data_IF_592092892235
#
_entry.id   IF_592092892235
#
_cell.length_a   1.000
_cell.length_b   1.000
_cell.length_c   1.000
_cell.angle_alpha   90.00
_cell.angle_beta   90.00
_cell.angle_gamma   90.00
#
_symmetry.space_group_name_H-M   'P 1'
#
loop_
_entity.id
_entity.type
_entity.pdbx_description
1 polymer ?
#
# COMPACT_ATOMS: atom_id res chain seq x y z
N UNK A 1 -44.34 7.87 -64.08
CA UNK A 1 -44.03 7.42 -62.52
C UNK A 1 -42.55 6.59 -63.14
N UNK A 2 -41.29 7.37 -62.93
CA UNK A 2 -40.52 7.44 -61.68
C UNK A 2 -39.53 8.69 -61.93
N UNK A 3 -39.83 9.48 -61.23
CA UNK A 3 -38.47 10.56 -60.91
C UNK A 3 -37.54 10.56 -60.30
N UNK A 4 -36.24 10.62 -61.14
CA UNK A 4 -34.89 10.51 -60.15
C UNK A 4 -34.69 12.17 -60.78
N UNK A 5 -34.43 12.33 -58.80
CA UNK A 5 -34.15 14.09 -58.64
C UNK A 5 -32.23 14.08 -59.39
N UNK A 6 -31.87 15.23 -60.46
CA UNK A 6 -30.53 15.23 -60.48
C UNK A 6 -30.31 16.37 -59.41
N UNK A 7 -29.16 15.87 -58.21
CA UNK A 7 -28.50 17.43 -57.76
C UNK A 7 -27.72 18.19 -58.16
N UNK A 8 -28.44 19.20 -57.86
CA UNK A 8 -27.63 20.21 -58.89
C UNK A 8 -26.61 20.94 -56.92
N UNK A 9 -25.26 20.98 -58.01
CA UNK A 9 -24.19 21.95 -56.72
C UNK A 9 -24.18 22.79 -57.11
N UNK A 10 -25.35 23.42 -55.95
CA UNK A 10 -25.59 25.00 -55.66
C UNK A 10 -25.45 24.91 -54.42
N UNK A 11 -24.73 25.05 -53.25
CA UNK A 11 -24.26 24.99 -52.23
C UNK A 11 -23.76 26.59 -51.86
N UNK A 12 -24.37 27.54 -50.94
CA UNK A 12 -23.19 28.51 -50.92
C UNK A 12 -22.07 28.85 -50.25
N UNK A 13 -21.07 29.05 -50.34
CA UNK A 13 -20.05 29.57 -49.72
C UNK A 13 -20.45 30.05 -48.26
N UNK A 14 -20.51 29.50 -47.14
CA UNK A 14 -20.23 30.55 -45.99
C UNK A 14 -18.97 30.96 -45.29
N UNK A 15 -19.18 31.55 -44.77
CA UNK A 15 -18.02 32.33 -44.56
C UNK A 15 -16.56 31.80 -43.81
N UNK A 16 -15.74 32.04 -44.21
CA UNK A 16 -14.48 31.48 -44.01
C UNK A 16 -14.33 31.68 -42.45
N UNK A 17 -13.96 30.99 -41.73
CA UNK A 17 -13.71 31.30 -40.14
C UNK A 17 -12.06 31.05 -40.33
N UNK A 18 -11.51 31.94 -40.13
CA UNK A 18 -9.98 32.30 -40.01
C UNK A 18 -9.78 31.79 -38.67
N UNK A 19 -9.11 30.16 -38.80
CA UNK A 19 -9.04 29.88 -37.38
C UNK A 19 -7.57 30.20 -37.69
N UNK A 20 -7.31 31.27 -36.59
CA UNK A 20 -5.66 32.03 -35.90
C UNK A 20 -5.47 30.69 -35.60
N UNK A 21 -4.51 29.44 -36.16
CA UNK A 21 -3.38 28.59 -35.07
C UNK A 21 -2.66 29.51 -34.30
N UNK A 22 -2.80 30.23 -33.22
CA UNK A 22 -1.93 30.66 -32.58
C UNK A 22 -0.92 29.52 -31.74
N UNK A 23 -0.21 29.65 -32.55
CA UNK A 23 1.15 29.44 -32.15
C UNK A 23 1.65 29.52 -30.76
N UNK A 24 0.97 29.39 -29.86
CA UNK A 24 0.92 29.82 -27.94
C UNK A 24 1.73 28.62 -27.42
N UNK A 25 2.98 28.78 -27.12
CA UNK A 25 3.91 27.79 -25.99
C UNK A 25 3.38 26.54 -26.03
N UNK A 26 3.69 25.57 -26.80
CA UNK A 26 3.93 24.00 -26.14
C UNK A 26 5.04 24.20 -24.86
N UNK A 27 6.01 25.28 -24.82
CA UNK A 27 6.88 25.38 -23.58
C UNK A 27 5.47 25.72 -21.94
N UNK A 28 4.58 25.53 -22.20
CA UNK A 28 4.02 25.71 -20.36
C UNK A 28 3.17 24.78 -20.31
N UNK A 29 3.06 23.85 -21.43
CA UNK A 29 2.36 22.70 -20.31
C UNK A 29 3.18 22.05 -19.78
N UNK A 30 4.76 22.23 -20.03
CA UNK A 30 5.71 21.59 -19.38
C UNK A 30 6.11 21.99 -17.64
N UNK A 31 5.51 22.71 -17.60
CA UNK A 31 5.50 23.62 -16.01
C UNK A 31 4.78 23.10 -15.10
N UNK A 32 4.03 22.22 -14.84
CA UNK A 32 2.95 22.10 -13.81
C UNK A 32 2.95 20.55 -13.21
N UNK A 33 4.04 19.71 -13.82
CA UNK A 33 4.15 18.61 -13.02
C UNK A 33 5.35 18.56 -11.77
N UNK A 34 5.14 19.76 -10.81
CA UNK A 34 5.75 19.88 -9.48
C UNK A 34 6.04 18.60 -9.35
N UNK A 35 7.20 17.81 -8.77
CA UNK A 35 7.68 16.96 -8.12
C UNK A 35 7.03 17.05 -6.44
N UNK A 36 5.83 16.65 -6.20
CA UNK A 36 5.22 17.13 -5.18
C UNK A 36 5.42 15.40 -4.36
N UNK A 37 6.81 14.98 -4.12
CA UNK A 37 6.49 13.37 -3.71
C UNK A 37 6.46 13.08 -2.19
N UNK A 38 7.36 13.88 -1.39
CA UNK A 38 7.30 13.60 0.17
C UNK A 38 7.25 14.59 0.73
N UNK A 39 7.06 16.24 0.29
CA UNK A 39 6.86 17.09 1.57
C UNK A 39 4.66 16.93 1.50
N UNK A 40 4.39 15.96 0.82
CA UNK A 40 3.00 16.11 0.77
C UNK A 40 2.11 15.15 2.12
N UNK A 41 3.34 14.11 2.13
CA UNK A 41 2.28 12.81 3.00
C UNK A 41 2.76 13.69 4.69
N UNK A 42 4.26 14.10 4.80
CA UNK A 42 4.42 14.31 6.75
C UNK A 42 3.58 15.78 6.40
N UNK A 43 3.25 16.81 5.47
CA UNK A 43 2.50 17.70 5.63
C UNK A 43 0.49 17.62 6.02
N UNK A 44 0.60 16.50 5.73
CA UNK A 44 -0.73 15.71 5.87
C UNK A 44 -0.93 15.38 7.08
N UNK A 45 0.18 14.79 7.95
CA UNK A 45 0.06 14.59 9.26
C UNK A 45 -0.16 15.38 10.01
N UNK A 46 -0.04 16.74 10.16
CA UNK A 46 0.29 17.99 10.86
C UNK A 46 -1.03 18.64 10.21
N UNK A 47 -1.63 17.93 9.17
CA UNK A 47 -3.24 19.26 9.75
C UNK A 47 -3.95 18.78 10.26
N UNK A 48 -4.78 19.33 11.29
CA UNK A 48 -5.63 19.33 12.14
C UNK A 48 -6.89 18.70 11.64
N UNK A 49 -6.94 18.13 12.71
CA UNK A 49 -8.39 16.49 12.99
C UNK A 49 -9.76 17.70 12.82
N UNK A 50 -10.38 18.43 12.43
CA UNK A 50 -11.13 19.17 12.54
C UNK A 50 -12.80 18.02 11.99
N UNK A 51 -12.27 17.80 10.61
CA UNK A 51 -13.16 16.90 9.53
C UNK A 51 -12.60 15.51 9.36
N UNK A 52 -12.51 14.79 10.57
CA UNK A 52 -11.68 13.58 9.80
C UNK A 52 -12.53 12.59 9.46
N UNK A 53 -11.87 11.53 8.22
CA UNK A 53 -13.61 10.71 7.82
C UNK A 53 -12.84 9.51 8.11
N UNK A 54 -12.93 9.14 9.24
CA UNK A 54 -12.35 7.44 10.14
C UNK A 54 -13.80 6.67 9.87
N UNK A 55 -14.89 6.97 9.45
CA UNK A 55 -15.90 6.13 9.07
C UNK A 55 -15.41 5.26 7.51
N UNK A 56 -15.39 6.42 6.21
CA UNK A 56 -14.60 6.01 5.42
C UNK A 56 -13.38 5.07 5.31
N UNK A 57 -12.59 5.37 6.20
CA UNK A 57 -11.39 5.13 6.56
C UNK A 57 -11.42 3.15 6.97
N UNK A 58 -12.37 3.16 7.83
CA UNK A 58 -13.01 2.06 8.86
C UNK A 58 -13.12 0.95 7.56
N UNK A 59 -14.14 1.86 6.75
CA UNK A 59 -14.65 1.31 5.82
C UNK A 59 -13.68 0.41 4.52
N UNK A 60 -13.28 1.39 4.29
CA UNK A 60 -11.96 1.13 2.87
C UNK A 60 -10.79 -0.39 4.10
N UNK A 61 -10.35 -0.08 5.07
CA UNK A 61 -9.24 -1.10 5.86
C UNK A 61 -10.56 -2.39 5.66
N UNK A 62 -11.69 -2.31 6.12
CA UNK A 62 -12.25 -3.88 5.97
C UNK A 62 -12.74 -4.74 4.87
N UNK A 63 -12.85 -3.31 3.71
CA UNK A 63 -12.94 -4.07 2.21
C UNK A 63 -11.87 -4.22 2.03
N UNK A 64 -10.58 -3.90 2.28
CA UNK A 64 -9.13 -4.20 1.70
C UNK A 64 -8.81 -5.54 1.96
N UNK A 65 -9.68 -6.00 3.27
CA UNK A 65 -8.84 -7.66 3.78
C UNK A 65 -10.33 -8.29 3.23
N UNK A 66 -11.46 -8.54 2.83
CA UNK A 66 -12.23 -9.27 2.73
C UNK A 66 -12.90 -8.95 1.07
N UNK A 67 -12.24 -7.91 0.94
CA UNK A 67 -12.90 -7.74 -0.70
C UNK A 67 -11.74 -6.37 -1.29
N UNK A 68 -10.45 -7.03 -1.25
CA UNK A 68 -9.86 -5.59 -2.33
C UNK A 68 -9.86 -5.00 -2.99
N UNK A 69 -10.46 -5.76 -4.08
CA UNK A 69 -10.75 -5.53 -5.36
C UNK A 69 -12.33 -4.35 -5.63
N UNK A 70 -12.75 -4.75 -4.62
CA UNK A 70 -13.83 -3.53 -4.03
C UNK A 70 -13.59 -1.91 -3.68
N UNK A 71 -12.24 -2.07 -2.53
CA UNK A 71 -11.63 -1.27 -2.07
C UNK A 71 -10.82 -0.35 -3.46
N UNK A 72 -10.06 -1.33 -3.94
CA UNK A 72 -9.21 -0.28 -5.16
C UNK A 72 -10.22 0.70 -6.00
N UNK A 73 -11.68 0.32 -5.88
CA UNK A 73 -12.64 0.72 -7.22
C UNK A 73 -12.49 2.12 -6.60
N UNK A 74 -12.78 2.81 -5.23
CA UNK A 74 -12.43 4.06 -4.86
C UNK A 74 -11.42 5.06 -5.50
N UNK A 75 -9.96 4.27 -5.39
CA UNK A 75 -8.87 5.08 -6.05
C UNK A 75 -9.42 5.74 -7.46
N UNK A 76 -10.01 4.09 -8.09
CA UNK A 76 -10.21 4.55 -9.83
C UNK A 76 -11.53 6.11 -9.53
N UNK A 77 -12.45 6.09 -8.96
CA UNK A 77 -13.25 6.94 -8.56
C UNK A 77 -12.37 8.46 -8.33
N UNK A 78 -11.80 8.45 -7.18
CA UNK A 78 -10.90 9.15 -7.08
C UNK A 78 -10.42 10.31 -8.07
N UNK A 79 -9.61 9.42 -8.47
CA UNK A 79 -9.00 9.69 -9.82
C UNK A 79 -9.80 10.81 -11.08
N UNK A 80 -11.18 10.06 -11.28
CA UNK A 80 -12.12 10.79 -12.36
C UNK A 80 -12.54 12.46 -11.72
N UNK A 81 -12.24 12.48 -10.25
CA UNK A 81 -12.91 13.61 -9.40
C UNK A 81 -11.88 14.43 -9.36
N UNK A 82 -10.50 14.20 -9.01
CA UNK A 82 -9.35 14.90 -8.39
C UNK A 82 -8.61 14.12 -9.41
N UNK A 83 -8.16 13.98 -10.46
CA UNK A 83 -6.92 13.72 -11.23
C UNK A 83 -5.91 13.53 -11.00
N UNK A 84 -5.77 13.05 -9.35
CA UNK A 84 -4.76 12.00 -9.04
C UNK A 84 -4.86 11.46 -8.37
N UNK A 85 -3.93 10.12 -7.90
CA UNK A 85 -3.80 8.80 -7.58
C UNK A 85 -4.27 8.46 -6.10
N UNK A 86 -2.86 9.46 -5.19
CA UNK A 86 -2.76 9.37 -4.12
C UNK A 86 -3.59 9.71 -3.69
N UNK A 87 -4.44 9.16 -1.95
CA UNK A 87 -5.47 9.59 -1.11
C UNK A 87 -4.64 10.85 -0.21
N UNK A 88 -6.05 11.73 -0.24
CA UNK A 88 -5.92 13.41 0.57
C UNK A 88 -5.85 12.95 2.02
N UNK A 89 -6.57 12.20 2.02
CA UNK A 89 -6.90 11.58 3.56
C UNK A 89 -5.98 11.27 4.87
N UNK A 90 -5.64 11.70 5.23
CA UNK A 90 -4.46 10.88 6.81
C UNK A 90 -5.05 10.09 7.35
N UNK A 91 -6.86 10.08 7.23
CA UNK A 91 -7.21 9.45 8.26
C UNK A 91 -7.12 7.79 8.36
N UNK A 92 -6.97 7.14 7.05
CA UNK A 92 -6.48 5.69 7.02
C UNK A 92 -4.93 5.46 7.65
N UNK A 93 -3.99 5.98 7.87
CA UNK A 93 -3.23 6.52 8.08
C UNK A 93 -2.50 6.63 9.68
N UNK A 94 -3.46 7.24 10.13
CA UNK A 94 -3.66 7.72 11.49
C UNK A 94 -4.48 6.24 12.30
N UNK A 95 -5.22 5.40 11.55
CA UNK A 95 -6.04 4.52 11.97
C UNK A 95 -5.13 3.33 12.57
N UNK A 96 -4.30 3.31 11.06
CA UNK A 96 -3.32 2.06 11.23
C UNK A 96 -2.23 2.54 12.19
N UNK A 97 -1.55 3.27 12.62
CA UNK A 97 -0.72 3.57 13.76
C UNK A 97 -1.31 3.28 15.35
N UNK A 98 -2.47 4.19 14.68
CA UNK A 98 -3.25 3.56 16.36
C UNK A 98 -3.69 2.42 16.82
N UNK A 99 -3.71 0.78 15.51
CA UNK A 99 -3.68 -0.42 15.77
C UNK A 99 -2.33 -0.53 16.27
N UNK A 100 -1.25 -0.17 15.51
CA UNK A 100 0.01 -0.23 15.81
C UNK A 100 0.34 -0.59 17.37
N UNK A 101 0.02 0.68 17.77
CA UNK A 101 0.29 1.54 18.83
C UNK A 101 -0.71 0.27 20.10
N UNK A 102 -1.69 0.27 19.75
CA UNK A 102 -2.47 -0.73 20.45
C UNK A 102 -1.57 -2.34 20.22
N UNK A 103 -1.27 -2.93 19.33
CA UNK A 103 -0.56 -4.29 19.18
C UNK A 103 0.53 -3.56 20.24
N UNK A 104 1.33 -2.77 19.93
CA UNK A 104 3.00 -2.46 20.79
C UNK A 104 2.18 -2.63 22.26
N UNK A 105 1.77 -1.97 22.82
CA UNK A 105 0.96 -2.50 24.18
C UNK A 105 1.15 -3.84 24.56
N UNK A 106 -0.16 -4.69 24.03
CA UNK A 106 0.31 -5.98 24.16
C UNK A 106 1.50 -7.27 24.14
N UNK A 107 1.60 -6.41 22.39
CA UNK A 107 3.49 -7.61 22.81
C UNK A 107 4.51 -6.84 24.00
N UNK A 108 4.60 -5.58 24.47
CA UNK A 108 5.46 -5.12 25.16
C UNK A 108 5.20 -5.81 26.79
N UNK A 109 3.40 -6.26 26.99
CA UNK A 109 3.13 -6.51 28.31
C UNK A 109 3.65 -8.22 27.99
N UNK A 110 3.34 -8.88 26.95
CA UNK A 110 4.12 -10.32 26.43
C UNK A 110 5.31 -10.21 27.01
N UNK A 111 6.39 -9.48 26.62
CA UNK A 111 7.33 -9.42 26.56
C UNK A 111 7.92 -9.06 27.90
N UNK A 112 7.73 -7.91 28.93
CA UNK A 112 8.24 -7.59 29.67
C UNK A 112 7.18 -8.68 30.89
N UNK A 113 6.14 -9.67 30.72
CA UNK A 113 5.54 -10.40 31.99
C UNK A 113 6.22 -12.11 31.78
N UNK A 114 7.02 -12.25 30.35
CA UNK A 114 7.17 -13.45 30.52
C UNK A 114 8.62 -13.94 29.98
N UNK A 115 9.48 -12.92 29.42
CA UNK A 115 10.10 -13.39 29.30
C UNK A 115 11.55 -12.88 29.86
N UNK A 116 11.57 -13.24 31.37
CA UNK A 116 12.56 -13.50 32.04
C UNK A 116 13.61 -12.14 32.42
N UNK A 117 13.57 -10.51 32.08
CA UNK A 117 14.03 -9.91 32.50
C UNK A 117 13.74 -9.80 34.20
N UNK A 118 14.57 -10.36 35.22
CA UNK A 118 14.95 -10.31 36.44
C UNK A 118 14.38 -9.07 37.39
N UNK A 119 13.96 -8.02 36.41
CA UNK A 119 13.96 -6.56 36.72
C UNK A 119 12.47 -6.62 36.54
N UNK A 120 11.74 -6.83 37.44
CA UNK A 120 10.33 -6.09 37.74
C UNK A 120 9.78 -5.18 37.84
N UNK A 121 10.45 -4.26 37.82
CA UNK A 121 10.48 -2.62 38.00
C UNK A 121 9.00 -2.11 36.89
N UNK A 122 8.15 -1.52 37.61
CA UNK A 122 7.13 -0.48 37.02
C UNK A 122 7.97 0.04 35.59
N UNK A 123 9.12 0.92 36.10
CA UNK A 123 9.94 1.68 35.04
C UNK A 123 10.51 0.92 33.66
N UNK A 124 10.86 -0.17 34.07
CA UNK A 124 11.29 -1.49 33.29
C UNK A 124 9.65 -1.77 31.92
N UNK A 125 9.25 -1.91 32.26
CA UNK A 125 7.84 -2.24 31.69
C UNK A 125 7.32 -0.91 30.97
N UNK A 126 7.58 0.18 31.38
CA UNK A 126 7.58 1.43 30.49
C UNK A 126 8.61 1.30 29.57
N UNK A 127 9.61 1.32 29.88
CA UNK A 127 10.91 1.13 28.76
C UNK A 127 10.52 -0.06 27.87
N UNK A 128 10.55 -1.13 27.72
CA UNK A 128 9.88 -2.16 26.84
C UNK A 128 8.40 -1.78 25.96
N UNK A 129 7.62 -0.99 26.52
CA UNK A 129 6.88 -0.36 25.91
C UNK A 129 7.13 0.63 24.64
N UNK A 130 8.18 1.68 25.08
CA UNK A 130 8.24 2.61 24.56
C UNK A 130 9.18 1.69 23.64
N UNK A 131 10.13 1.07 24.01
CA UNK A 131 10.71 0.32 23.03
C UNK A 131 10.13 -0.63 21.92
N UNK A 132 9.21 -1.26 22.23
CA UNK A 132 8.57 -2.07 21.00
C UNK A 132 7.67 -0.92 20.16
N UNK A 133 6.90 0.27 20.83
CA UNK A 133 6.61 1.28 20.33
C UNK A 133 7.42 1.56 18.82
N UNK A 134 8.91 2.67 19.41
CA UNK A 134 9.80 3.25 18.46
C UNK A 134 9.82 1.48 17.10
N UNK A 135 9.85 0.24 17.53
CA UNK A 135 10.80 -0.62 16.57
C UNK A 135 8.97 -0.75 15.57
N UNK A 136 8.23 -1.08 16.11
CA UNK A 136 6.85 -1.12 15.33
C UNK A 136 6.51 -0.51 14.60
N UNK A 137 6.42 0.94 15.04
CA UNK A 137 5.82 1.99 14.40
C UNK A 137 7.02 2.70 13.34
N UNK A 138 8.13 3.04 13.98
CA UNK A 138 9.44 3.30 13.12
C UNK A 138 10.08 3.00 12.04
N UNK A 139 10.66 0.94 12.93
CA UNK A 139 11.31 0.68 11.68
C UNK A 139 10.48 -0.10 10.84
N UNK A 140 9.41 -1.21 11.65
CA UNK A 140 8.68 -1.57 10.30
C UNK A 140 7.72 -1.13 9.62
N UNK A 141 6.51 -0.37 10.46
CA UNK A 141 6.11 0.58 8.91
C UNK A 141 6.56 1.43 8.56
N UNK A 142 7.61 3.01 9.15
CA UNK A 142 7.92 3.79 8.42
C UNK A 142 9.29 3.57 7.48
N UNK A 143 10.04 3.20 7.76
CA UNK A 143 11.43 2.88 7.37
C UNK A 143 11.04 1.55 6.28
N UNK A 144 10.13 0.29 6.63
CA UNK A 144 10.16 -0.29 5.44
C UNK A 144 9.16 -0.13 4.84
N UNK A 145 8.17 0.83 4.97
CA UNK A 145 7.50 1.56 4.06
C UNK A 145 8.04 2.60 2.92
N UNK A 146 8.90 3.47 3.58
CA UNK A 146 9.65 4.38 3.13
C UNK A 146 10.55 3.55 1.69
N UNK A 147 11.03 1.79 2.57
CA UNK A 147 11.94 1.47 1.56
C UNK A 147 11.61 1.07 0.01
N UNK A 148 10.03 0.06 0.13
CA UNK A 148 9.25 -0.60 -0.08
C UNK A 148 8.57 0.89 -1.52
N UNK A 149 8.07 2.03 -0.84
CA UNK A 149 7.97 3.00 -1.58
C UNK A 149 8.37 3.33 -2.78
N UNK A 150 9.72 3.72 -2.20
CA UNK A 150 10.74 4.18 -2.96
C UNK A 150 11.55 3.10 -4.14
N UNK A 151 11.50 1.55 -3.43
CA UNK A 151 11.84 1.10 -4.37
C UNK A 151 10.79 0.58 -5.99
N UNK A 152 9.12 0.91 -5.60
CA UNK A 152 8.11 0.56 -6.72
C UNK A 152 8.59 2.10 -7.59
N UNK A 153 8.90 2.99 -6.74
CA UNK A 153 8.86 4.39 -7.37
C UNK A 153 9.52 4.58 -8.61
N UNK A 154 10.64 3.75 -8.25
CA UNK A 154 11.92 3.90 -8.89
C UNK A 154 11.89 2.66 -9.84
N UNK A 155 11.07 1.70 -9.64
CA UNK A 155 11.07 0.64 -10.57
C UNK A 155 9.68 0.87 -11.31
N UNK A 156 9.26 1.23 -11.03
CA UNK A 156 7.38 1.53 -12.01
C UNK A 156 7.57 2.45 -13.03
N UNK A 157 8.37 3.55 -12.48
CA UNK A 157 8.50 5.14 -13.65
C UNK A 157 9.40 4.40 -14.55
N UNK A 158 9.93 3.19 -14.59
CA UNK A 158 11.16 2.80 -16.05
C UNK A 158 10.02 2.66 -16.85
N UNK A 159 10.75 3.14 -18.24
CA UNK A 159 10.03 3.06 -19.40
C UNK A 159 9.36 1.58 -19.67
N UNK A 160 9.98 0.64 -19.71
CA UNK A 160 9.48 -1.05 -19.82
C UNK A 160 8.55 -1.52 -18.62
N UNK A 161 7.93 -0.94 -17.95
CA UNK A 161 6.88 -1.01 -17.82
C UNK A 161 5.37 -0.15 -17.75
N UNK A 162 5.65 1.02 -18.72
CA UNK A 162 4.63 1.63 -19.30
C UNK A 162 4.31 1.70 -20.52
N UNK A 163 2.99 1.65 -20.81
CA UNK A 163 2.61 1.66 -22.22
C UNK A 163 3.33 2.61 -23.26
N UNK A 164 3.69 2.47 -24.29
CA UNK A 164 4.56 3.78 -25.42
C UNK A 164 3.08 5.01 -25.50
N UNK A 165 2.00 4.92 -25.39
CA UNK A 165 0.94 5.36 -25.12
C UNK A 165 1.38 6.74 -24.27
N UNK A 166 1.73 6.04 -22.92
CA UNK A 166 1.54 6.96 -21.45
C UNK A 166 2.88 6.80 -21.01
N UNK A 167 3.75 7.27 -21.84
CA UNK A 167 5.24 7.42 -21.82
C UNK A 167 5.33 8.92 -20.71
N UNK A 168 4.99 9.59 -20.66
CA UNK A 168 4.33 11.28 -19.93
C UNK A 168 3.58 10.68 -18.58
N UNK A 169 3.22 9.90 -18.57
CA UNK A 169 2.61 9.42 -17.19
C UNK A 169 3.36 9.27 -15.82
N UNK A 170 3.46 9.49 -15.05
CA UNK A 170 4.49 9.37 -14.12
C UNK A 170 4.03 8.67 -12.57
N UNK A 171 4.09 7.86 -11.98
CA UNK A 171 3.57 7.00 -10.82
C UNK A 171 3.69 7.83 -10.02
N UNK A 172 3.05 8.09 -8.90
CA UNK A 172 3.34 9.34 -7.78
C UNK A 172 3.89 8.86 -6.71
N UNK A 173 4.97 9.14 -5.81
CA UNK A 173 5.47 8.60 -4.77
C UNK A 173 4.47 7.87 -3.31
N UNK A 174 3.66 9.09 -3.26
CA UNK A 174 3.06 9.01 -2.08
C UNK A 174 1.46 8.06 -2.64
N UNK A 175 1.47 7.43 -3.91
CA UNK A 175 0.82 6.72 -4.22
C UNK A 175 1.01 5.20 -3.93
N UNK A 176 2.78 5.31 -4.27
CA UNK A 176 3.36 4.17 -3.47
C UNK A 176 3.25 3.57 -2.44
N UNK A 177 3.36 4.81 -1.60
CA UNK A 177 3.65 4.88 -0.09
C UNK A 177 2.26 4.52 0.33
N UNK A 178 0.66 4.74 -0.10
CA UNK A 178 -0.67 3.97 -0.13
C UNK A 178 -0.61 3.03 -0.43
N UNK A 179 -0.08 2.46 -1.34
CA UNK A 179 -0.16 1.21 -1.45
C UNK A 179 0.55 0.06 -0.52
N UNK A 180 1.93 0.86 -0.03
CA UNK A 180 2.36 0.17 0.74
C UNK A 180 1.82 0.09 2.70
N UNK A 181 0.80 1.55 2.92
CA UNK A 181 -0.01 1.08 3.67
C UNK A 181 -1.19 0.16 3.81
N UNK A 182 -2.22 0.03 2.67
CA UNK A 182 -2.86 -0.65 2.22
C UNK A 182 -2.52 -2.43 2.39
N UNK A 183 -1.48 -2.47 1.55
CA UNK A 183 -0.50 -4.24 2.18
C UNK A 183 -0.64 -4.10 3.38
N UNK A 184 0.57 -3.42 4.19
CA UNK A 184 0.81 -3.74 5.53
C UNK A 184 -0.49 -3.86 6.50
N UNK A 185 -1.54 -3.55 6.25
CA UNK A 185 -2.49 -4.07 7.13
C UNK A 185 -3.10 -5.63 6.95
N UNK A 186 -2.66 -6.29 6.51
CA UNK A 186 -2.24 -7.92 6.15
C UNK A 186 -1.13 -8.36 7.14
N UNK A 187 -0.63 -7.54 7.05
CA UNK A 187 0.63 -7.53 7.35
C UNK A 187 0.28 -7.42 9.34
N UNK A 188 -0.33 -6.54 9.56
CA UNK A 188 -0.90 -5.80 10.57
C UNK A 188 -1.26 -7.02 11.29
N UNK A 189 -2.77 -7.55 10.50
CA UNK A 189 -3.80 -8.53 10.86
C UNK A 189 -3.44 -9.66 11.01
N UNK A 190 -2.49 -10.28 10.53
CA UNK A 190 -1.72 -11.48 10.32
C UNK A 190 -0.64 -11.77 11.10
N UNK A 191 0.18 -11.06 11.72
CA UNK A 191 1.58 -10.78 12.55
C UNK A 191 1.44 -10.23 13.81
N UNK A 192 0.47 -9.19 13.81
CA UNK A 192 0.54 -8.84 14.89
C UNK A 192 -0.88 -9.00 15.78
N UNK A 193 -2.32 -9.21 15.41
CA UNK A 193 -2.74 -9.85 15.89
C UNK A 193 -3.10 -11.31 15.95
N UNK A 194 -3.59 -12.11 14.78
CA UNK A 194 -3.59 -13.07 14.54
C UNK A 194 -2.36 -14.23 15.26
N UNK A 195 -1.15 -13.72 15.02
CA UNK A 195 0.19 -14.44 16.12
C UNK A 195 0.26 -14.25 17.12
N UNK A 196 -0.51 -13.07 17.93
CA UNK A 196 -0.35 -13.24 18.90
C UNK A 196 -1.51 -14.43 19.93
N UNK A 197 -2.62 -14.53 19.06
CA UNK A 197 -3.73 -15.14 19.48
C UNK A 197 -2.99 -16.74 19.57
N UNK A 198 -2.13 -16.93 18.31
CA UNK A 198 -1.81 -18.30 18.39
C UNK A 198 -0.37 -18.90 19.13
N UNK A 199 0.10 -17.76 19.73
CA UNK A 199 1.28 -17.94 20.36
C UNK A 199 1.16 -19.05 21.44
N UNK A 200 0.49 -19.61 22.46
CA UNK A 200 -0.29 -20.39 22.81
C UNK A 200 0.65 -22.02 21.92
N UNK A 201 -0.22 -22.16 20.64
CA UNK A 201 0.53 -22.72 20.10
C UNK A 201 1.42 -23.11 18.99
N UNK A 202 1.87 -21.88 18.95
CA UNK A 202 3.51 -21.51 18.50
C UNK A 202 4.68 -22.07 19.68
N UNK A 203 4.12 -21.64 20.57
CA UNK A 203 5.53 -22.28 21.40
C UNK A 203 5.17 -24.05 22.28
N UNK A 204 4.17 -24.54 21.31
CA UNK A 204 4.38 -25.68 21.83
C UNK A 204 5.52 -26.72 21.02
N UNK A 205 6.44 -26.18 20.43
CA UNK A 205 7.53 -27.03 20.12
C UNK A 205 7.60 -28.17 19.09
N UNK A 206 6.39 -28.29 18.31
CA UNK A 206 5.39 -29.26 17.80
C UNK A 206 5.55 -29.13 16.20
N UNK A 207 5.47 -30.24 15.47
CA UNK A 207 5.88 -29.95 13.93
C UNK A 207 4.61 -28.94 13.86
N UNK A 208 3.26 -29.13 14.24
CA UNK A 208 2.02 -28.80 13.98
C UNK A 208 2.27 -27.07 14.25
N UNK A 209 3.14 -26.84 15.43
CA UNK A 209 3.44 -24.92 16.02
C UNK A 209 4.25 -24.89 14.50
N UNK A 210 5.30 -25.23 14.23
CA UNK A 210 6.18 -24.85 12.95
C UNK A 210 4.95 -24.42 12.01
N UNK A 211 4.00 -25.75 11.20
CA UNK A 211 3.77 -25.55 10.05
C UNK A 211 2.56 -24.19 10.45
N UNK A 212 1.68 -24.20 11.30
CA UNK A 212 1.25 -23.00 11.51
C UNK A 212 1.90 -21.47 11.46
N UNK A 213 2.87 -21.69 12.26
CA UNK A 213 3.58 -20.51 12.42
C UNK A 213 4.23 -19.95 11.29
N UNK A 214 5.46 -21.01 10.59
CA UNK A 214 5.58 -20.63 9.19
C UNK A 214 4.40 -20.47 7.94
N UNK A 215 3.14 -21.06 8.11
CA UNK A 215 1.91 -20.75 7.39
C UNK A 215 1.38 -19.04 7.32
N UNK A 216 1.33 -18.98 8.38
CA UNK A 216 0.74 -17.70 9.02
C UNK A 216 2.03 -16.56 8.37
N UNK A 217 2.96 -16.89 8.61
CA UNK A 217 4.49 -15.89 7.89
C UNK A 217 4.49 -15.87 6.62
N UNK A 218 4.11 -17.06 5.72
CA UNK A 218 4.30 -17.16 4.26
C UNK A 218 2.99 -16.35 3.74
N UNK A 219 1.62 -16.79 4.64
CA UNK A 219 0.48 -15.63 4.21
C UNK A 219 0.48 -14.63 4.32
N UNK A 220 0.99 -14.05 5.38
CA UNK A 220 0.84 -12.28 5.53
C UNK A 220 1.80 -11.91 4.73
N UNK A 221 2.98 -12.28 3.95
CA UNK A 221 4.02 -11.95 3.50
C UNK A 221 3.45 -11.70 1.39
N UNK A 222 2.93 -13.22 1.85
CA UNK A 222 2.61 -13.68 0.16
C UNK A 222 1.45 -12.39 -0.10
N UNK A 223 0.49 -12.38 0.79
CA UNK A 223 -0.70 -11.34 0.43
C UNK A 223 0.26 -9.83 0.01
N UNK A 224 0.52 -9.53 1.08
CA UNK A 224 1.14 -8.18 1.27
C UNK A 224 1.37 -7.73 -0.11
N UNK A 225 2.63 -8.83 -1.49
CA UNK A 225 2.73 -8.72 -2.75
C UNK A 225 1.66 -8.49 -3.00
N UNK A 226 1.02 -9.46 -3.44
CA UNK A 226 -0.72 -9.56 -3.88
C UNK A 226 -1.78 -8.04 -3.77
N UNK A 227 -1.79 -7.55 -2.49
CA UNK A 227 -2.63 -6.20 -2.29
C UNK A 227 -1.76 -5.34 -3.25
N UNK A 228 0.03 -5.08 -2.74
CA UNK A 228 0.17 -4.17 -3.44
C UNK A 228 0.00 -4.84 -5.47
N UNK A 229 0.53 -5.95 -5.90
CA UNK A 229 -0.02 -6.40 -6.75
C UNK A 229 -1.75 -5.15 -7.41
N UNK A 230 -2.23 -5.68 -6.93
CA UNK A 230 -3.81 -5.10 -7.25
C UNK A 230 -3.49 -4.08 -6.89
N UNK A 231 -3.62 -3.07 -5.75
CA UNK A 231 -2.42 -1.47 -6.01
C UNK A 231 -2.36 -0.88 -7.28
N UNK A 232 -1.31 -1.32 -7.45
CA UNK A 232 -0.45 -0.90 -8.88
C UNK A 232 -1.33 -1.25 -10.51
N UNK A 233 -2.13 -2.12 -10.23
CA UNK A 233 -3.17 -2.79 -11.20
C UNK A 233 -4.06 -1.97 -11.64
N UNK A 234 -4.41 -1.00 -10.79
CA UNK A 234 -5.57 0.62 -11.02
C UNK A 234 -5.07 1.42 -12.02
N UNK A 235 -3.65 1.16 -12.49
CA UNK A 235 -2.72 2.06 -12.43
C UNK A 235 -2.82 1.79 -14.60
N UNK A 236 -3.94 2.50 -15.34
CA UNK A 236 -3.94 2.21 -16.33
C UNK A 236 -2.88 1.83 -17.60
N UNK A 237 -1.77 3.08 -17.16
CA UNK A 237 -0.85 2.92 -17.93
C UNK A 237 0.61 2.73 -17.57
N UNK A 238 0.28 1.26 -16.84
CA UNK A 238 1.34 0.51 -16.62
C UNK A 238 0.97 -0.88 -16.90
N UNK A 239 2.10 -1.76 -17.43
CA UNK A 239 1.92 -2.79 -17.98
C UNK A 239 2.72 -4.02 -17.91
N UNK A 240 2.45 -5.48 -17.88
CA UNK A 240 3.92 -6.29 -17.10
C UNK A 240 4.24 -6.51 -15.73
N UNK A 241 2.63 -6.43 -14.85
CA UNK A 241 2.78 -5.93 -13.51
C UNK A 241 2.70 -7.36 -12.59
N UNK A 242 3.00 -8.45 -13.64
CA UNK A 242 3.04 -9.75 -12.59
C UNK A 242 4.21 -10.18 -11.93
N UNK A 243 5.33 -9.51 -12.41
CA UNK A 243 6.72 -9.41 -11.26
C UNK A 243 6.81 -9.23 -9.80
N UNK A 244 5.91 -8.26 -10.00
CA UNK A 244 5.23 -8.23 -8.19
C UNK A 244 4.75 -9.21 -7.22
N UNK A 245 4.39 -10.39 -8.24
CA UNK A 245 4.11 -11.46 -7.81
C UNK A 245 4.99 -12.84 -7.33
N UNK A 246 6.63 -12.41 -8.14
CA UNK A 246 7.12 -13.49 -7.99
C UNK A 246 7.79 -13.69 -6.67
N UNK A 247 8.41 -12.74 -5.93
CA UNK A 247 8.65 -12.84 -4.08
C UNK A 247 7.29 -13.88 -3.76
N UNK A 248 6.29 -14.10 -4.40
CA UNK A 248 5.64 -14.64 -3.38
C UNK A 248 5.52 -16.10 -3.64
N UNK A 249 5.80 -16.84 -5.16
CA UNK A 249 6.08 -17.79 -5.48
C UNK A 249 7.60 -18.00 -4.48
N UNK A 250 8.72 -17.34 -4.58
CA UNK A 250 9.95 -17.36 -3.94
C UNK A 250 9.45 -17.69 -2.66
N UNK A 251 9.03 -17.03 -1.90
CA UNK A 251 7.96 -17.18 -0.37
C UNK A 251 7.44 -18.39 -0.55
N UNK A 252 6.64 -18.98 -1.10
CA UNK A 252 5.90 -20.33 -1.18
C UNK A 252 6.87 -21.87 -1.44
N UNK A 253 8.31 -21.03 -2.12
CA UNK A 253 8.91 -22.12 -2.17
C UNK A 253 9.89 -22.68 -1.04
N UNK A 254 10.47 -21.88 -0.22
CA UNK A 254 10.89 -21.40 1.60
C UNK A 254 10.27 -22.29 2.03
N UNK A 255 8.92 -21.62 1.89
CA UNK A 255 7.59 -22.00 3.47
C UNK A 255 7.80 -23.35 3.16
N UNK A 256 7.76 -24.25 1.72
CA UNK A 256 7.98 -25.26 1.71
C UNK A 256 9.39 -26.44 2.10
N UNK A 257 10.67 -25.67 2.04
CA UNK A 257 11.89 -26.23 3.07
C UNK A 257 11.37 -25.93 4.27
N UNK A 258 10.84 -24.73 4.79
CA UNK A 258 11.00 -24.92 6.14
C UNK A 258 10.45 -25.58 7.00
N UNK A 259 9.83 -26.22 6.44
CA UNK A 259 8.84 -27.60 7.08
C UNK A 259 9.50 -28.63 7.31
N UNK A 260 10.79 -28.54 6.74
CA UNK A 260 12.03 -29.58 7.06
C UNK A 260 12.78 -28.97 8.67
N UNK A 261 11.89 -28.29 9.30
CA UNK A 261 13.01 -28.06 10.88
C UNK A 261 12.83 -26.86 11.02
N UNK A 262 13.03 -26.11 10.16
CA UNK A 262 13.68 -24.36 10.08
C UNK A 262 12.40 -23.63 10.54
N UNK A 263 12.06 -22.95 11.67
CA UNK A 263 10.84 -22.09 12.41
C UNK A 263 11.17 -20.29 11.82
N UNK A 264 10.62 -20.36 10.46
CA UNK A 264 10.96 -18.91 10.75
C UNK A 264 10.06 -17.87 11.55
N UNK A 265 9.01 -18.62 12.21
CA UNK A 265 8.39 -17.69 12.62
C UNK A 265 9.08 -17.39 13.91
N UNK A 266 9.54 -18.27 14.50
CA UNK A 266 10.36 -17.71 15.39
C UNK A 266 11.97 -17.00 15.43
N UNK A 267 12.44 -17.19 14.34
CA UNK A 267 13.34 -16.01 13.99
C UNK A 267 12.88 -14.61 13.42
N UNK A 268 11.87 -14.82 12.80
CA UNK A 268 11.22 -13.70 11.85
C UNK A 268 10.61 -12.76 13.18
N UNK A 269 10.41 -13.30 14.32
CA UNK A 269 9.21 -12.89 15.37
C UNK A 269 9.62 -11.30 16.08
N UNK A 270 8.58 -10.75 16.08
CA UNK A 270 8.85 -9.41 16.93
C UNK A 270 9.10 -9.99 18.56
N UNK A 271 9.10 -10.66 18.93
CA UNK A 271 9.42 -11.20 20.91
C UNK A 271 11.25 -11.49 20.65
N UNK A 272 11.93 -10.87 19.90
CA UNK A 272 13.42 -10.82 20.31
C UNK A 272 13.59 -9.23 20.19
N UNK A 273 12.68 -8.04 20.08
CA UNK A 273 12.44 -7.01 20.39
C UNK A 273 12.18 -6.52 21.70
#
# INVERSE_FOLDING_TARGET
>A
MSYLPTYSNDLPAGPQGQRRRNNGNENDARQGYGQQSVPMVIRRLFKTPKNLDLETASWEMFHLIFHPRKAYRSIYYQRQTKNQWARDDPSFFIFQIALISLSSIIWSIYNSGFNNDSDMGALSIIGHFFKSLVMMVILDFFIFGFIMATIFYLLLNRSHFKFKSSQNSVVEWAYCFDVHCNSFLIILLCLYFIQFLLLPIINLQNWISLLIGNSLYCFAIGHYFILTFYGYNQLPFLKNLNFILLPTLGLSIIYLISLFGIDLSKKLSFYNY
#
